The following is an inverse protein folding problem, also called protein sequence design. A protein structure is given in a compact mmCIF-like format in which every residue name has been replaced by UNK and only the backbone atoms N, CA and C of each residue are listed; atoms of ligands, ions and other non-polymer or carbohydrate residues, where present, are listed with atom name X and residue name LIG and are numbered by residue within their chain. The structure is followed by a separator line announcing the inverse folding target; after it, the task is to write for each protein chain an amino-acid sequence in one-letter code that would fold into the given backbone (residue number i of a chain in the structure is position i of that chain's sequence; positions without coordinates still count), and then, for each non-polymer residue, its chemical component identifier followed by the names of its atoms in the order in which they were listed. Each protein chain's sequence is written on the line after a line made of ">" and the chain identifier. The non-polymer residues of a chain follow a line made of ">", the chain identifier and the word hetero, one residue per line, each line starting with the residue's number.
data_IF_938326403995
#
_entry.id   IF_938326403995
#
_cell.length_a   1.000
_cell.length_b   1.000
_cell.length_c   1.000
_cell.angle_alpha   90.00
_cell.angle_beta   90.00
_cell.angle_gamma   90.00
#
_symmetry.space_group_name_H-M   'P 1'
#
loop_
_entity.id
_entity.type
_entity.pdbx_description
1 polymer ?
#
# COMPACT_ATOMS: atom_id res chain seq x y z
N UNK A 1 -0.41 48.59 4.56
CA UNK A 1 -1.84 49.45 4.75
C UNK A 1 -3.11 48.12 4.92
N UNK A 2 -4.17 47.99 5.93
CA UNK A 2 -5.00 48.72 5.96
C UNK A 2 -6.03 48.00 5.27
N UNK A 3 -7.49 47.53 5.66
CA UNK A 3 -8.05 46.72 7.40
C UNK A 3 -9.72 46.82 6.76
N UNK A 4 -9.59 45.28 7.76
CA UNK A 4 -10.80 44.85 8.04
C UNK A 4 -12.14 44.53 7.01
N UNK A 5 -12.89 43.78 6.94
CA UNK A 5 -14.21 43.02 7.90
C UNK A 5 -15.35 42.37 6.95
N UNK A 6 -15.96 41.23 7.10
CA UNK A 6 -16.52 40.91 7.43
C UNK A 6 -18.46 40.80 6.34
N UNK A 7 -19.29 39.85 6.43
CA UNK A 7 -20.17 39.27 6.71
C UNK A 7 -20.97 38.49 5.94
N UNK A 8 -21.28 37.69 6.99
CA UNK A 8 -22.50 36.42 7.00
C UNK A 8 -23.52 36.43 5.33
N UNK A 9 -23.86 34.97 5.42
CA UNK A 9 -25.21 34.39 5.23
C UNK A 9 -25.98 34.27 3.44
N UNK A 10 -26.42 32.87 3.35
CA UNK A 10 -27.60 32.79 2.95
C UNK A 10 -27.75 31.21 2.69
N UNK A 11 -28.26 30.20 3.33
CA UNK A 11 -28.61 29.15 3.09
C UNK A 11 -29.86 29.06 1.74
N UNK A 12 -30.17 27.84 0.65
CA UNK A 12 -31.25 28.11 -0.21
C UNK A 12 -31.22 26.21 -0.13
N UNK A 13 -32.56 25.92 0.68
CA UNK A 13 -33.05 24.70 0.68
C UNK A 13 -34.51 24.67 -0.10
N UNK A 14 -34.54 23.58 -0.92
CA UNK A 14 -35.55 23.48 -2.31
C UNK A 14 -36.26 22.22 -1.94
N UNK A 15 -37.36 21.96 -1.15
CA UNK A 15 -38.03 21.37 -0.58
C UNK A 15 -39.73 21.48 -2.04
N UNK A 16 -39.58 19.96 -2.35
CA UNK A 16 -40.47 20.32 -3.44
C UNK A 16 -41.71 19.11 -2.36
N UNK A 17 -42.80 19.29 -1.92
CA UNK A 17 -43.68 18.68 -1.91
C UNK A 17 -45.06 18.69 -3.61
N UNK A 18 -45.41 17.78 -3.33
CA UNK A 18 -46.38 17.67 -4.17
C UNK A 18 -47.28 16.34 -3.78
N UNK A 19 -48.72 16.36 -2.99
CA UNK A 19 -49.40 16.12 -2.59
C UNK A 19 -50.64 15.71 -4.00
N UNK A 20 -50.73 14.53 -4.16
CA UNK A 20 -52.30 14.42 -4.82
C UNK A 20 -52.23 13.35 -5.57
N UNK A 21 -53.15 12.31 -5.35
CA UNK A 21 -54.14 11.97 -4.79
C UNK A 21 -54.34 10.50 -4.52
N UNK A 22 -55.18 9.72 -3.29
CA UNK A 22 -55.96 8.44 -3.36
C UNK A 22 -56.68 8.58 -4.13
N UNK A 23 -57.37 7.52 -5.06
CA UNK A 23 -58.50 6.91 -5.49
C UNK A 23 -58.54 5.51 -5.31
N UNK A 24 -59.25 5.05 -4.50
CA UNK A 24 -59.57 3.53 -4.34
C UNK A 24 -60.28 3.01 -5.16
N UNK A 25 -59.62 2.37 -6.63
CA UNK A 25 -59.99 1.38 -7.16
C UNK A 25 -59.58 -0.26 -6.30
N UNK A 26 -61.08 -1.28 -6.57
CA UNK A 26 -60.80 -2.15 -5.84
C UNK A 26 -60.87 -3.07 -6.89
N UNK A 27 -59.52 -3.39 -7.58
CA UNK A 27 -59.78 -5.09 -7.59
C UNK A 27 -58.52 -5.72 -8.42
N UNK A 28 -58.69 -7.49 -7.65
CA UNK A 28 -57.21 -7.90 -7.86
C UNK A 28 -55.82 -7.90 -7.30
N UNK A 29 -55.94 -8.18 -6.14
CA UNK A 29 -54.69 -8.32 -5.42
C UNK A 29 -54.45 -10.01 -5.74
N UNK A 30 -53.55 -10.49 -6.16
CA UNK A 30 -53.13 -12.22 -6.16
C UNK A 30 -51.69 -12.20 -7.02
N UNK A 31 -51.30 -11.41 -7.85
CA UNK A 31 -50.07 -11.78 -9.34
C UNK A 31 -49.11 -11.49 -8.88
N UNK A 32 -48.66 -10.12 -8.55
CA UNK A 32 -48.21 -9.44 -8.69
C UNK A 32 -47.13 -9.47 -7.73
N UNK A 33 -47.41 -9.45 -5.95
CA UNK A 33 -47.05 -9.75 -5.06
C UNK A 33 -46.12 -10.92 -4.52
N UNK A 34 -46.77 -12.09 -5.62
CA UNK A 34 -46.33 -13.17 -5.24
C UNK A 34 -44.90 -13.12 -6.68
N UNK A 35 -44.56 -12.86 -7.88
CA UNK A 35 -43.71 -12.91 -8.45
C UNK A 35 -42.82 -11.25 -7.82
N UNK A 36 -42.86 -10.59 -7.07
CA UNK A 36 -41.77 -9.76 -6.28
C UNK A 36 -41.36 -10.51 -5.25
N UNK A 37 -42.21 -11.22 -4.47
CA UNK A 37 -41.52 -12.45 -3.00
C UNK A 37 -40.87 -13.70 -3.31
N UNK A 38 -41.25 -13.85 -4.84
CA UNK A 38 -40.45 -15.36 -5.39
C UNK A 38 -39.53 -14.82 -5.72
N UNK A 39 -38.98 -13.71 -6.72
CA UNK A 39 -37.65 -13.16 -6.94
C UNK A 39 -36.58 -12.48 -6.21
N UNK A 40 -37.16 -12.66 -4.81
CA UNK A 40 -36.11 -12.64 -3.56
C UNK A 40 -36.01 -13.73 -2.81
N UNK A 41 -36.70 -15.11 -3.24
CA UNK A 41 -37.28 -16.56 -2.26
C UNK A 41 -35.61 -17.06 -3.19
N UNK A 42 -35.42 -17.03 -4.83
CA UNK A 42 -34.45 -17.60 -5.75
C UNK A 42 -33.18 -17.62 -5.75
N UNK A 43 -32.30 -17.03 -4.25
CA UNK A 43 -30.96 -17.04 -4.37
C UNK A 43 -30.63 -18.52 -4.29
N UNK A 44 -29.79 -18.70 -4.84
CA UNK A 44 -28.74 -20.21 -5.22
C UNK A 44 -28.25 -20.07 -4.13
N UNK A 45 -28.23 -21.28 -2.93
CA UNK A 45 -27.89 -21.59 -1.51
C UNK A 45 -26.33 -21.42 -1.98
N UNK A 46 -25.67 -21.93 -2.33
CA UNK A 46 -23.95 -21.30 -2.25
C UNK A 46 -24.10 -19.45 -2.28
N UNK A 47 -24.77 -19.02 -3.25
CA UNK A 47 -24.76 -17.25 -3.41
C UNK A 47 -24.74 -16.63 -1.85
N UNK A 48 -26.27 -17.65 -1.10
CA UNK A 48 -26.94 -16.69 0.14
C UNK A 48 -25.83 -17.03 0.91
N UNK A 49 -24.66 -18.51 0.90
CA UNK A 49 -24.32 -18.32 1.90
C UNK A 49 -22.92 -17.57 2.10
N UNK A 50 -22.84 -17.38 0.81
CA UNK A 50 -21.44 -15.99 0.59
C UNK A 50 -22.14 -14.63 0.92
N UNK A 51 -23.62 -14.89 1.09
CA UNK A 51 -23.91 -13.39 1.79
C UNK A 51 -24.20 -13.27 2.99
N UNK A 52 -23.92 -14.10 3.95
CA UNK A 52 -24.45 -14.51 5.03
C UNK A 52 -23.08 -14.63 5.70
N UNK A 53 -22.26 -14.94 5.39
CA UNK A 53 -20.51 -14.79 5.15
C UNK A 53 -20.09 -13.33 5.39
N UNK A 54 -20.13 -12.74 4.42
CA UNK A 54 -20.16 -11.53 4.13
C UNK A 54 -20.95 -10.32 4.98
N UNK A 55 -22.14 -10.88 5.59
CA UNK A 55 -22.20 -10.01 6.47
C UNK A 55 -22.44 -10.29 7.77
N UNK A 56 -22.08 -11.06 7.99
CA UNK A 56 -21.22 -11.42 9.61
C UNK A 56 -19.84 -11.21 9.83
N UNK A 57 -19.02 -11.09 8.31
CA UNK A 57 -18.13 -9.96 8.72
C UNK A 57 -17.99 -8.71 8.79
N UNK A 58 -18.78 -8.26 8.19
CA UNK A 58 -19.43 -6.69 8.49
C UNK A 58 -19.22 -6.17 9.70
N UNK A 59 -20.32 -7.02 10.16
CA UNK A 59 -20.73 -7.08 11.80
C UNK A 59 -19.46 -7.14 12.46
N UNK A 60 -18.29 -8.19 12.47
CA UNK A 60 -16.88 -8.00 13.04
C UNK A 60 -16.03 -6.76 12.79
N UNK A 61 -15.97 -6.28 11.24
CA UNK A 61 -15.30 -5.20 10.82
C UNK A 61 -15.81 -4.15 11.48
N UNK A 62 -17.26 -4.10 11.34
CA UNK A 62 -17.71 -2.78 12.06
C UNK A 62 -17.74 -2.26 13.84
N UNK A 63 -17.93 -3.46 14.29
CA UNK A 63 -17.38 -3.69 15.79
C UNK A 63 -16.45 -3.72 16.38
N UNK A 64 -14.80 -4.20 15.53
CA UNK A 64 -13.69 -4.34 15.81
C UNK A 64 -12.95 -3.14 16.40
N UNK A 65 -12.58 -3.23 17.78
CA UNK A 65 -11.85 -2.32 18.64
C UNK A 65 -10.07 -2.30 18.19
N UNK A 66 -9.85 -3.93 17.94
CA UNK A 66 -8.91 -4.29 17.27
C UNK A 66 -8.97 -5.20 16.34
N UNK A 67 -7.70 -5.53 15.25
CA UNK A 67 -7.76 -6.36 13.80
C UNK A 67 -7.52 -7.37 14.61
N UNK A 68 -7.16 -8.19 15.66
CA UNK A 68 -6.96 -9.67 15.93
C UNK A 68 -8.91 -9.91 16.13
N UNK A 69 -10.08 -9.29 16.19
CA UNK A 69 -11.19 -10.00 16.19
C UNK A 69 -11.65 -10.11 14.60
N UNK A 70 -11.08 -9.21 13.71
CA UNK A 70 -10.57 -9.81 12.32
C UNK A 70 -10.35 -10.54 11.59
N UNK A 71 -8.80 -10.63 12.44
CA UNK A 71 -8.08 -11.80 11.79
C UNK A 71 -8.56 -13.24 12.43
N UNK A 72 -8.97 -13.01 13.59
CA UNK A 72 -9.34 -14.74 14.22
C UNK A 72 -10.32 -15.32 12.87
N UNK A 73 -11.76 -14.26 12.62
CA UNK A 73 -12.86 -14.68 11.86
C UNK A 73 -12.17 -14.69 10.55
N UNK A 74 -11.03 -14.09 9.68
CA UNK A 74 -10.53 -14.49 8.61
C UNK A 74 -9.73 -16.27 8.83
N UNK A 75 -9.37 -16.28 10.04
CA UNK A 75 -8.41 -17.63 10.06
C UNK A 75 -9.57 -18.85 9.85
N UNK A 76 -10.74 -18.62 10.99
CA UNK A 76 -11.84 -19.52 11.12
C UNK A 76 -12.65 -19.72 9.63
N UNK A 77 -13.07 -18.54 9.11
CA UNK A 77 -14.00 -19.04 7.74
C UNK A 77 -13.38 -18.78 6.62
N UNK A 78 -12.10 -18.46 5.88
CA UNK A 78 -11.43 -17.89 4.61
C UNK A 78 -11.85 -19.68 3.97
N UNK A 79 -11.56 -20.56 4.42
CA UNK A 79 -11.98 -21.64 4.08
C UNK A 79 -13.30 -22.27 3.80
N UNK A 80 -14.29 -21.23 4.10
CA UNK A 80 -15.72 -21.53 3.57
C UNK A 80 -16.27 -20.37 2.50
N UNK A 81 -14.77 -19.47 2.44
CA UNK A 81 -15.16 -18.42 1.29
C UNK A 81 -15.02 -19.08 -0.49
N UNK A 82 -15.99 -18.17 -0.76
CA UNK A 82 -15.57 -18.51 -2.42
C UNK A 82 -14.49 -17.02 -2.93
N UNK A 83 -13.76 -17.16 -4.11
CA UNK A 83 -12.56 -16.08 -4.50
C UNK A 83 -12.87 -14.54 -3.63
N UNK A 84 -14.54 -14.21 -4.52
CA UNK A 84 -14.82 -13.16 -4.94
C UNK A 84 -14.86 -12.59 -3.53
N UNK A 85 -15.37 -13.09 -2.49
CA UNK A 85 -15.94 -12.85 -1.12
C UNK A 85 -14.77 -13.00 0.27
N UNK A 86 -13.18 -14.15 -0.17
CA UNK A 86 -11.92 -14.24 0.34
C UNK A 86 -11.36 -12.68 0.09
N UNK A 87 -11.44 -12.07 -0.96
CA UNK A 87 -11.05 -11.17 -1.51
C UNK A 87 -11.70 -9.58 -1.13
N UNK A 88 -12.94 -9.92 -0.86
CA UNK A 88 -13.44 -8.83 0.08
C UNK A 88 -13.17 -8.38 1.30
N UNK A 89 -13.40 -9.48 2.53
CA UNK A 89 -12.81 -9.85 3.04
C UNK A 89 -11.92 -9.49 3.50
N UNK A 90 -10.35 -9.92 2.83
CA UNK A 90 -9.00 -9.11 3.14
C UNK A 90 -8.76 -7.67 2.58
N UNK A 91 -9.59 -7.31 1.49
CA UNK A 91 -9.29 -6.01 1.46
C UNK A 91 -10.00 -4.98 1.99
N UNK A 92 -10.72 -5.18 3.22
CA UNK A 92 -11.57 -4.83 4.06
C UNK A 92 -10.81 -4.93 5.64
N UNK A 93 -9.91 -6.04 5.54
CA UNK A 93 -8.96 -6.20 7.01
C UNK A 93 -7.62 -4.76 6.56
N UNK A 94 -7.10 -5.04 5.46
CA UNK A 94 -6.32 -4.05 4.73
C UNK A 94 -7.02 -2.29 4.89
N UNK A 95 -7.79 -2.10 4.58
CA UNK A 95 -8.52 -0.98 4.46
C UNK A 95 -8.89 -0.33 6.14
N UNK A 96 -9.19 -1.76 7.28
CA UNK A 96 -8.92 -1.14 8.63
C UNK A 96 -7.18 -1.03 9.33
N UNK A 97 -6.80 -1.32 8.52
CA UNK A 97 -4.86 -1.50 8.91
C UNK A 97 -4.53 0.23 8.43
N UNK A 98 -4.82 0.67 7.42
CA UNK A 98 -4.55 1.89 6.81
C UNK A 98 -5.02 3.04 7.93
N UNK A 99 -5.99 2.51 8.95
CA UNK A 99 -6.85 3.91 9.96
C UNK A 99 -6.04 2.95 10.79
N UNK A 100 -6.05 1.93 11.38
CA UNK A 100 -5.44 1.39 12.96
C UNK A 100 -3.88 1.62 12.99
N UNK A 101 -3.27 1.55 12.01
CA UNK A 101 -1.64 1.41 11.66
C UNK A 101 -1.05 2.80 12.89
N UNK A 102 -1.05 4.15 12.36
CA UNK A 102 -1.02 5.09 12.54
C UNK A 102 -0.94 5.31 15.00
N UNK A 103 -2.19 5.04 14.91
CA UNK A 103 -2.84 5.19 16.46
C UNK A 103 -1.94 4.18 17.03
N UNK A 104 -1.49 2.97 16.36
CA UNK A 104 -0.98 1.86 16.80
C UNK A 104 0.46 2.07 16.91
N UNK A 105 1.32 2.60 16.21
CA UNK A 105 2.19 3.05 16.68
C UNK A 105 2.70 4.30 17.29
N UNK A 106 1.97 5.55 17.87
CA UNK A 106 1.88 6.39 18.58
C UNK A 106 1.38 5.44 19.93
N UNK A 107 0.71 4.48 19.85
CA UNK A 107 0.67 3.79 21.29
C UNK A 107 2.07 3.31 21.81
N UNK A 108 2.71 2.86 21.00
CA UNK A 108 4.15 1.61 21.18
C UNK A 108 4.73 3.26 21.59
N UNK A 109 5.02 4.13 20.76
CA UNK A 109 6.09 5.44 21.11
C UNK A 109 6.23 6.10 22.53
N UNK A 110 5.44 5.77 23.72
CA UNK A 110 5.48 5.84 24.44
C UNK A 110 6.50 5.54 25.35
N UNK A 111 7.30 5.97 25.95
CA UNK A 111 8.24 6.06 26.75
C UNK A 111 8.03 4.78 27.60
N UNK A 112 7.10 5.13 28.25
CA UNK A 112 7.45 4.04 29.64
C UNK A 112 6.95 2.82 28.76
N UNK A 113 6.11 2.62 27.32
CA UNK A 113 6.08 1.08 26.62
C UNK A 113 7.60 1.30 25.82
N UNK A 114 8.16 1.98 25.20
CA UNK A 114 9.52 1.75 24.84
C UNK A 114 10.75 0.67 25.76
N UNK A 115 10.18 1.58 27.28
CA UNK A 115 11.36 1.20 28.75
C UNK A 115 11.08 -0.19 28.86
N UNK A 116 9.55 -0.74 28.19
CA UNK A 116 9.62 -2.02 28.43
C UNK A 116 10.37 -2.89 27.48
N UNK A 117 10.10 -2.31 26.25
CA UNK A 117 9.85 -3.03 25.01
C UNK A 117 11.56 -3.51 24.61
N UNK A 118 12.03 -2.07 24.77
CA UNK A 118 14.03 -2.16 24.65
C UNK A 118 14.54 -3.35 25.41
N UNK A 119 13.96 -3.16 26.85
CA UNK A 119 14.63 -4.36 28.09
C UNK A 119 14.06 -5.83 27.38
N UNK A 120 13.27 -6.41 26.91
CA UNK A 120 12.79 -7.47 26.17
C UNK A 120 13.87 -8.07 25.09
N UNK A 121 13.53 -9.42 24.96
CA UNK A 121 14.17 -9.95 24.42
C UNK A 121 13.92 -9.76 23.02
N UNK A 122 14.94 -9.47 21.61
CA UNK A 122 14.68 -9.53 20.32
C UNK A 122 15.02 -10.14 19.54
N UNK A 123 14.02 -10.52 18.74
CA UNK A 123 12.94 -10.14 18.33
C UNK A 123 11.73 -10.34 18.90
N UNK A 124 10.61 -9.40 19.12
CA UNK A 124 9.42 -9.50 20.18
C UNK A 124 8.72 -10.52 19.28
N UNK A 125 8.28 -11.85 19.10
CA UNK A 125 7.27 -12.64 18.89
C UNK A 125 6.34 -13.45 19.41
N UNK A 126 5.45 -14.14 18.89
CA UNK A 126 4.16 -14.82 19.76
C UNK A 126 4.64 -15.75 20.83
N UNK A 127 6.03 -16.22 20.54
CA UNK A 127 7.12 -17.34 21.22
C UNK A 127 7.78 -16.44 22.68
N UNK A 128 8.05 -15.62 22.47
CA UNK A 128 8.96 -14.90 23.75
C UNK A 128 8.11 -13.92 24.52
N UNK A 129 6.58 -13.40 23.85
CA UNK A 129 6.13 -12.53 24.77
C UNK A 129 5.76 -12.83 26.19
N UNK A 130 5.62 -13.81 26.40
CA UNK A 130 5.65 -14.17 27.66
C UNK A 130 6.28 -13.50 28.98
N UNK A 131 7.96 -13.47 27.89
CA UNK A 131 9.12 -12.68 28.73
C UNK A 131 9.02 -11.12 29.17
N UNK A 132 8.18 -10.62 28.52
CA UNK A 132 7.92 -9.31 28.64
C UNK A 132 6.78 -8.85 30.35
N UNK A 133 7.82 -8.19 31.41
CA UNK A 133 7.07 -8.35 32.74
C UNK A 133 6.23 -7.55 32.94
N UNK A 134 5.91 -6.18 32.05
CA UNK A 134 4.53 -5.56 32.27
C UNK A 134 3.62 -5.86 31.43
N UNK A 135 2.69 -6.56 32.36
CA UNK A 135 1.27 -7.05 31.95
C UNK A 135 0.68 -5.85 31.00
N UNK A 136 0.55 -4.79 31.23
CA UNK A 136 -0.17 -4.22 29.92
C UNK A 136 0.72 -3.63 28.66
N UNK A 137 2.10 -3.82 28.59
CA UNK A 137 2.81 -3.82 27.83
C UNK A 137 2.51 -4.88 26.80
N UNK A 138 2.77 -6.14 27.85
CA UNK A 138 2.43 -7.44 27.46
C UNK A 138 0.97 -7.79 26.53
N UNK A 139 0.06 -7.41 27.12
CA UNK A 139 -1.13 -7.29 26.33
C UNK A 139 -1.08 -6.83 25.58
N UNK A 140 -0.43 -5.13 25.26
CA UNK A 140 -0.64 -5.07 24.02
C UNK A 140 0.06 -5.43 22.89
N UNK A 141 1.04 -6.12 22.66
CA UNK A 141 1.80 -6.62 21.82
C UNK A 141 0.95 -7.90 22.04
N UNK A 142 0.37 -8.24 22.46
CA UNK A 142 -0.44 -9.90 22.23
C UNK A 142 -1.42 -9.44 21.29
N UNK A 143 -2.35 -8.18 21.52
CA UNK A 143 -3.36 -7.55 21.10
C UNK A 143 -2.53 -7.34 19.36
N UNK A 144 -1.48 -6.70 19.11
CA UNK A 144 -0.93 -6.36 18.00
C UNK A 144 -0.58 -7.89 17.27
N UNK A 145 0.52 -8.87 17.36
CA UNK A 145 0.68 -9.57 16.88
C UNK A 145 -0.75 -10.09 16.74
N UNK A 146 -1.96 -10.99 17.54
CA UNK A 146 -2.89 -11.32 17.11
C UNK A 146 -3.52 -10.94 16.31
N UNK A 147 -3.87 -9.65 15.59
CA UNK A 147 -4.34 -9.05 14.69
C UNK A 147 -2.80 -9.02 13.48
N UNK A 148 -2.52 -9.79 13.33
CA UNK A 148 -1.33 -9.63 12.15
C UNK A 148 -0.38 -8.34 11.71
N UNK A 149 -0.27 -7.99 13.15
CA UNK A 149 0.99 -7.40 12.99
C UNK A 149 2.28 -8.16 13.66
N UNK A 150 3.54 -7.19 12.93
CA UNK A 150 4.58 -7.45 13.78
C UNK A 150 5.71 -6.44 14.14
N UNK A 151 5.93 -6.75 15.17
CA UNK A 151 6.94 -5.76 15.60
C UNK A 151 8.74 -5.57 14.54
N UNK A 152 9.23 -4.69 14.42
CA UNK A 152 9.99 -3.93 14.03
C UNK A 152 10.92 -3.02 14.70
N UNK A 153 12.16 -2.74 14.74
CA UNK A 153 12.82 -1.96 15.71
C UNK A 153 13.52 -1.19 14.69
N UNK A 154 13.37 0.17 14.64
CA UNK A 154 13.96 1.27 13.81
C UNK A 154 14.38 2.26 14.69
N UNK A 155 15.98 2.56 14.33
CA UNK A 155 16.04 3.99 15.08
C UNK A 155 16.18 4.04 16.37
N UNK A 156 16.18 2.36 16.78
CA UNK A 156 16.37 2.15 18.29
C UNK A 156 14.91 2.77 19.09
N UNK A 157 13.54 2.48 18.27
CA UNK A 157 12.44 2.53 18.39
C UNK A 157 11.49 1.58 18.06
N UNK A 158 10.81 0.78 18.68
CA UNK A 158 9.95 -0.54 18.60
C UNK A 158 8.14 -0.50 18.50
N UNK A 159 8.17 -0.59 17.10
CA UNK A 159 6.57 -0.37 16.77
C UNK A 159 6.27 -1.02 16.21
N UNK A 160 4.78 -1.40 15.75
CA UNK A 160 3.76 -2.58 14.90
C UNK A 160 4.22 -1.77 13.45
N UNK A 161 4.25 -3.02 12.53
CA UNK A 161 3.64 -2.57 11.34
C UNK A 161 2.89 -3.78 10.90
N UNK A 162 2.15 -3.48 9.30
CA UNK A 162 1.48 -4.94 9.14
C UNK A 162 2.71 -6.16 8.59
N UNK A 163 1.75 -6.98 9.25
CA UNK A 163 2.48 -8.55 8.59
C UNK A 163 2.14 -8.82 7.29
N UNK A 164 1.91 -8.59 6.40
CA UNK A 164 1.77 -8.68 5.16
C UNK A 164 2.33 -10.37 4.71
N UNK A 165 3.30 -10.74 5.08
CA UNK A 165 3.81 -12.67 5.32
C UNK A 165 2.76 -13.50 5.85
N UNK A 166 2.15 -12.88 7.10
CA UNK A 166 0.55 -13.52 7.22
C UNK A 166 -0.22 -13.72 6.87
N UNK A 167 -0.62 -12.66 6.01
CA UNK A 167 -1.47 -13.34 4.89
C UNK A 167 -1.36 -13.94 3.36
N UNK A 168 -0.30 -14.47 3.67
CA UNK A 168 0.12 -15.53 2.38
C UNK A 168 -0.62 -16.89 2.98
N UNK A 169 -1.02 -17.15 3.96
CA UNK A 169 -1.62 -18.27 4.25
C UNK A 169 -3.30 -18.07 3.59
N UNK A 170 -3.35 -17.05 3.21
CA UNK A 170 -4.91 -17.49 2.92
C UNK A 170 -4.87 -17.65 1.12
N UNK A 171 -3.02 -17.36 0.68
CA UNK A 171 -3.39 -17.28 -0.79
C UNK A 171 -3.89 -18.19 -1.11
N UNK A 172 -4.59 -19.33 -1.36
CA UNK A 172 -5.40 -20.55 -1.89
C UNK A 172 -6.86 -19.89 -2.11
N UNK A 173 -6.99 -19.10 -1.13
CA UNK A 173 -8.33 -18.65 -1.66
C UNK A 173 -8.89 -16.91 -2.42
N UNK A 174 -7.81 -16.46 -2.52
CA UNK A 174 -7.65 -15.54 -3.42
C UNK A 174 -7.32 -15.28 -4.47
N UNK A 175 -7.96 -13.66 -5.77
CA UNK A 175 -7.26 -14.17 -6.57
C UNK A 175 -5.94 -13.94 -6.55
N UNK A 176 -5.65 -13.97 -8.09
CA UNK A 176 -4.30 -13.78 -8.48
C UNK A 176 -3.45 -12.28 -8.81
N UNK A 177 -4.20 -11.56 -8.91
CA UNK A 177 -4.25 -9.91 -8.38
C UNK A 177 -3.65 -9.52 -7.27
N UNK A 178 -4.86 -9.82 -6.09
CA UNK A 178 -4.74 -9.72 -4.52
C UNK A 178 -3.45 -10.58 -4.10
N UNK A 179 -3.26 -11.86 -4.55
CA UNK A 179 -2.28 -13.09 -4.27
C UNK A 179 -0.54 -11.78 -4.90
N UNK A 180 -0.55 -11.41 -5.74
CA UNK A 180 0.59 -11.09 -6.63
C UNK A 180 0.80 -9.64 -5.56
N UNK A 181 -0.39 -8.74 -5.36
CA UNK A 181 -0.01 -7.76 -4.53
C UNK A 181 0.38 -7.88 -2.85
N UNK A 182 -0.25 -8.72 -2.64
CA UNK A 182 0.40 -8.78 -0.75
C UNK A 182 2.00 -9.67 -1.07
N UNK A 183 2.17 -10.44 -2.23
CA UNK A 183 3.29 -10.75 -2.27
C UNK A 183 4.90 -9.59 -2.06
N UNK A 184 3.85 -8.67 -3.05
CA UNK A 184 4.74 -6.89 -3.19
C UNK A 184 5.09 -6.67 -1.67
N UNK A 185 3.59 -6.10 -1.30
CA UNK A 185 3.60 -5.67 0.08
C UNK A 185 4.41 -6.35 1.29
N UNK A 186 4.34 -7.80 1.25
CA UNK A 186 5.16 -8.66 2.06
C UNK A 186 7.15 -8.20 2.13
N UNK A 187 7.43 -8.21 0.49
CA UNK A 187 8.81 -7.88 0.63
C UNK A 187 8.85 -6.23 0.90
N UNK A 188 8.28 -5.75 0.44
CA UNK A 188 8.42 -4.17 1.24
C UNK A 188 8.06 -3.71 2.56
N UNK A 189 7.28 -4.72 3.17
CA UNK A 189 7.35 -4.59 4.70
C UNK A 189 7.95 -5.14 5.54
N UNK A 190 8.79 -6.80 4.90
CA UNK A 190 10.46 -7.28 5.55
C UNK A 190 11.45 -6.68 5.11
N UNK A 191 11.45 -6.05 4.14
CA UNK A 191 12.87 -5.97 3.41
C UNK A 191 12.64 -4.84 2.92
N UNK A 192 12.53 -3.40 3.72
CA UNK A 192 12.08 -1.79 3.44
C UNK A 192 13.26 -1.77 2.27
N UNK A 193 13.15 -1.11 1.25
CA UNK A 193 13.81 -0.56 0.29
C UNK A 193 14.95 0.58 0.71
N UNK A 194 14.52 1.43 1.44
CA UNK A 194 15.21 2.28 1.99
C UNK A 194 15.02 3.14 3.54
N UNK A 195 15.70 3.58 4.49
CA UNK A 195 15.28 3.70 5.70
C UNK A 195 16.86 4.94 6.03
N UNK A 196 16.32 5.72 6.82
CA UNK A 196 16.97 7.16 6.90
C UNK A 196 17.85 7.97 5.83
N UNK A 197 16.93 8.07 5.09
CA UNK A 197 16.98 8.64 3.46
C UNK A 197 17.86 8.46 2.52
N UNK A 198 18.79 6.85 3.29
CA UNK A 198 18.99 5.90 2.21
C UNK A 198 18.58 4.77 1.47
N UNK A 199 19.40 4.29 0.78
CA UNK A 199 19.27 2.94 0.57
C UNK A 199 19.52 2.11 0.98
N UNK A 200 18.99 0.76 1.58
CA UNK A 200 19.31 -0.16 2.55
C UNK A 200 19.33 -1.63 2.14
N UNK A 201 18.80 -1.56 0.14
CA UNK A 201 18.92 -2.70 -0.81
C UNK A 201 19.88 -2.74 -1.93
N UNK A 202 20.62 -3.60 -2.09
CA UNK A 202 21.17 -3.31 -3.79
C UNK A 202 20.46 -2.74 -4.62
N UNK A 203 21.09 -2.23 -5.35
CA UNK A 203 20.56 -1.23 -6.69
C UNK A 203 19.77 -2.03 -7.35
N UNK A 204 20.55 -3.30 -7.91
CA UNK A 204 19.52 -4.39 -8.62
C UNK A 204 18.41 -4.97 -7.86
N UNK A 205 18.40 -5.11 -6.59
CA UNK A 205 17.28 -5.68 -6.32
C UNK A 205 16.14 -4.51 -6.16
N UNK A 206 16.57 -3.01 -6.31
CA UNK A 206 15.35 -2.05 -6.60
C UNK A 206 14.90 -1.67 -7.46
N UNK A 207 16.04 -2.34 -8.62
CA UNK A 207 15.25 -2.59 -9.99
C UNK A 207 14.60 -3.78 -10.40
N UNK A 208 14.86 -5.05 -9.76
CA UNK A 208 13.85 -6.22 -9.76
C UNK A 208 12.67 -5.48 -9.39
N UNK A 209 12.67 -5.01 -8.20
CA UNK A 209 11.01 -4.13 -7.44
C UNK A 209 10.52 -3.77 -8.12
N UNK A 210 10.77 -2.67 -9.16
CA UNK A 210 10.60 -1.96 -9.66
C UNK A 210 9.56 -2.49 -11.11
N UNK A 211 10.41 -3.55 -11.75
CA UNK A 211 10.11 -4.57 -12.60
C UNK A 211 8.97 -5.40 -12.26
N UNK A 212 8.81 -5.98 -11.10
CA UNK A 212 8.02 -6.73 -10.71
C UNK A 212 6.80 -5.66 -10.33
N UNK A 213 6.47 -4.35 -9.45
CA UNK A 213 5.78 -3.77 -9.77
C UNK A 213 5.03 -3.17 -11.22
N UNK A 214 5.89 -3.34 -11.99
CA UNK A 214 5.60 -2.66 -13.65
C UNK A 214 4.98 -3.97 -13.82
N UNK A 215 5.24 -5.60 -13.90
CA UNK A 215 4.45 -6.30 -14.62
C UNK A 215 3.03 -6.75 -13.74
N UNK A 216 2.98 -6.38 -12.33
CA UNK A 216 1.75 -6.39 -11.55
C UNK A 216 0.81 -5.30 -12.57
N UNK A 217 1.05 -4.04 -13.10
CA UNK A 217 0.46 -2.55 -13.06
C UNK A 217 -0.20 -3.47 -14.86
N UNK A 218 0.39 -3.93 -15.11
CA UNK A 218 0.25 -4.47 -17.08
C UNK A 218 -0.49 -5.83 -16.77
N UNK A 219 -0.73 -6.75 -16.18
CA UNK A 219 -0.94 -7.93 -15.68
C UNK A 219 -2.37 -7.63 -15.42
N UNK A 220 -2.60 -7.12 -14.55
CA UNK A 220 -3.81 -6.93 -13.34
C UNK A 220 -4.49 -5.28 -13.80
N UNK A 221 -4.83 -4.92 -14.88
CA UNK A 221 -4.84 -3.50 -15.26
C UNK A 221 -6.32 -2.96 -14.39
N UNK A 222 -7.11 -3.72 -14.09
CA UNK A 222 -8.84 -3.56 -13.04
C UNK A 222 -8.16 -3.90 -12.05
N UNK A 223 -7.28 -4.39 -11.23
CA UNK A 223 -7.39 -4.66 -9.87
C UNK A 223 -7.49 -3.33 -8.81
N UNK A 224 -8.09 -3.33 -8.40
CA UNK A 224 -8.72 -2.37 -6.78
C UNK A 224 -6.49 -1.79 -6.53
N UNK A 225 -6.10 -2.89 -6.71
CA UNK A 225 -4.72 -2.40 -5.76
C UNK A 225 -4.20 -1.78 -6.67
N UNK A 226 -4.03 -1.43 -8.38
CA UNK A 226 -3.28 -0.88 -9.03
C UNK A 226 -2.67 0.44 -9.19
N UNK A 227 -3.81 1.06 -8.28
CA UNK A 227 -3.39 2.76 -7.76
C UNK A 227 -2.49 2.33 -6.95
N UNK A 228 -2.25 1.48 -5.77
CA UNK A 228 -1.31 1.68 -5.17
C UNK A 228 0.54 0.91 -5.28
N UNK A 229 -0.04 0.31 -5.98
CA UNK A 229 1.31 -0.47 -7.00
C UNK A 229 1.81 0.16 -8.09
N UNK A 230 1.22 0.95 -8.49
CA UNK A 230 1.69 2.50 -9.52
C UNK A 230 2.81 3.16 -8.59
N UNK A 231 1.99 3.52 -7.94
CA UNK A 231 3.27 4.63 -6.69
C UNK A 231 3.90 4.21 -6.12
N UNK A 232 4.18 2.85 -5.82
CA UNK A 232 5.08 1.77 -4.69
C UNK A 232 6.28 2.38 -6.60
N UNK A 233 6.16 1.73 -7.53
CA UNK A 233 6.72 1.83 -8.78
C UNK A 233 7.42 3.10 -9.00
N UNK A 234 6.74 3.81 -8.98
CA UNK A 234 7.26 5.57 -9.09
C UNK A 234 8.07 5.71 -8.02
N UNK A 235 7.74 5.24 -6.73
CA UNK A 235 8.88 5.64 -5.58
C UNK A 235 9.93 5.04 -5.87
N UNK A 236 9.95 3.25 -6.57
CA UNK A 236 11.16 2.93 -6.83
C UNK A 236 12.01 3.26 -7.93
N UNK A 237 11.05 3.65 -8.95
CA UNK A 237 12.02 4.52 -9.51
C UNK A 237 12.84 6.05 -9.25
N UNK A 238 11.98 6.32 -8.74
CA UNK A 238 12.29 7.86 -8.44
C UNK A 238 13.50 7.30 -7.52
N UNK A 239 13.63 6.86 -6.54
CA UNK A 239 14.81 6.67 -5.82
C UNK A 239 16.20 6.08 -6.65
N UNK A 240 15.34 4.69 -7.55
CA UNK A 240 16.54 3.83 -8.44
C UNK A 240 17.55 5.79 -9.85
N UNK A 241 16.42 6.65 -10.12
CA UNK A 241 17.26 7.70 -10.95
C UNK A 241 17.87 8.57 -10.09
N UNK A 242 17.12 9.44 -9.20
CA UNK A 242 17.63 10.46 -8.67
C UNK A 242 18.50 9.91 -7.44
N UNK A 243 19.05 9.20 -6.87
CA UNK A 243 19.36 8.55 -5.47
C UNK A 243 18.15 9.10 -4.19
N UNK A 244 18.94 8.81 -3.33
CA UNK A 244 18.56 9.22 -1.75
C UNK A 244 19.68 10.16 -1.12
N UNK A 245 19.62 10.73 -0.15
CA UNK A 245 20.50 11.85 0.58
C UNK A 245 21.75 11.40 1.15
N UNK A 246 21.39 9.86 1.55
CA UNK A 246 22.48 9.12 2.45
C UNK A 246 23.25 8.00 1.46
N UNK A 247 22.37 8.06 0.03
CA UNK A 247 22.94 7.23 -1.02
C UNK A 247 22.90 7.17 -2.52
N UNK A 248 23.24 8.71 -2.53
CA UNK A 248 23.16 9.59 -3.85
C UNK A 248 23.90 8.48 -4.95
N UNK A 249 23.20 8.86 -5.96
CA UNK A 249 23.32 7.90 -7.52
C UNK A 249 24.94 8.19 -8.40
N UNK A 250 25.78 9.55 -7.68
CA UNK A 250 26.63 10.10 -7.80
C UNK A 250 27.68 10.30 -6.72
N UNK A 251 29.69 10.27 -7.16
CA UNK A 251 29.79 10.65 -6.26
C UNK A 251 30.08 12.00 -5.86
N UNK A 252 29.96 12.11 -4.44
CA UNK A 252 30.10 14.03 -3.91
C UNK A 252 30.88 14.76 -4.59
N UNK A 253 32.38 14.24 -4.64
CA UNK A 253 33.42 14.78 -4.91
C UNK A 253 33.73 15.29 -6.33
N UNK A 254 33.06 14.29 -7.31
CA UNK A 254 33.57 13.91 -8.59
C UNK A 254 32.02 14.79 -9.16
N UNK A 255 30.92 14.48 -8.94
CA UNK A 255 29.81 14.46 -9.48
C UNK A 255 29.62 13.58 -10.80
N UNK A 256 29.84 12.48 -10.50
CA UNK A 256 29.91 11.02 -11.51
C UNK A 256 29.08 10.10 -10.84
N UNK A 257 28.65 10.18 -11.87
CA UNK A 257 27.40 8.67 -11.75
C UNK A 257 28.86 7.35 -11.01
N UNK A 258 28.49 6.86 -9.70
CA UNK A 258 28.88 6.00 -9.29
C UNK A 258 29.17 4.50 -10.12
N UNK A 259 30.12 4.01 -10.43
CA UNK A 259 30.20 2.58 -10.93
C UNK A 259 29.00 1.83 -10.63
N UNK A 260 28.73 1.32 -9.17
CA UNK A 260 27.90 0.93 -8.89
C UNK A 260 26.59 0.84 -9.45
N UNK A 261 26.28 1.97 -10.01
CA UNK A 261 24.69 2.68 -10.18
C UNK A 261 24.99 2.22 -11.69
N UNK A 262 26.06 2.68 -11.97
CA UNK A 262 26.32 2.45 -13.52
C UNK A 262 25.89 1.04 -13.96
N UNK A 263 26.59 0.31 -13.85
CA UNK A 263 26.33 -1.18 -13.34
C UNK A 263 25.25 -2.06 -13.11
N UNK A 264 24.47 -1.21 -12.29
CA UNK A 264 22.95 -1.49 -12.51
C UNK A 264 22.53 -1.54 -13.47
N UNK A 265 22.13 0.18 -13.94
CA UNK A 265 21.74 0.37 -14.94
C UNK A 265 21.62 -0.22 -16.77
N UNK A 266 23.29 -0.57 -16.46
CA UNK A 266 23.31 -1.93 -17.52
C UNK A 266 22.98 -2.79 -17.62
N UNK A 267 23.03 -3.45 -16.51
CA UNK A 267 22.45 -5.33 -16.04
C UNK A 267 20.85 -4.64 -16.50
N UNK A 268 20.02 -3.94 -15.68
CA UNK A 268 18.90 -3.94 -16.11
C UNK A 268 18.30 -3.64 -17.30
N UNK A 269 18.81 -3.16 -18.29
CA UNK A 269 18.91 -2.68 -19.51
C UNK A 269 18.90 -4.17 -20.16
N UNK A 270 20.13 -5.09 -19.76
CA UNK A 270 20.60 -6.05 -20.62
C UNK A 270 19.45 -7.33 -19.64
N UNK A 271 18.72 -7.36 -18.71
CA UNK A 271 17.74 -8.45 -17.98
C UNK A 271 16.56 -8.09 -18.64
N UNK A 272 15.95 -6.66 -18.44
CA UNK A 272 14.69 -6.74 -18.44
C UNK A 272 14.43 -6.28 -19.96
N UNK A 273 14.84 -6.50 -21.16
CA UNK A 273 14.59 -5.78 -22.21
C UNK A 273 13.11 -6.30 -22.75
N UNK A 274 12.83 -4.71 -23.33
CA UNK A 274 11.02 -4.42 -23.24
C UNK A 274 10.03 -3.98 -21.96
N UNK A 275 10.77 -3.94 -20.81
CA UNK A 275 10.32 -3.77 -20.03
C UNK A 275 10.47 -1.73 -19.54
N UNK A 276 9.56 -0.99 -19.14
CA UNK A 276 9.51 0.60 -19.20
C UNK A 276 10.59 1.04 -18.11
N UNK A 277 10.61 -0.20 -17.00
CA UNK A 277 11.99 0.22 -16.29
C UNK A 277 13.00 -0.15 -17.17
N UNK A 278 13.19 -1.23 -18.03
CA UNK A 278 14.56 -1.31 -19.15
C UNK A 278 14.99 0.19 -19.37
N UNK A 279 13.97 0.71 -20.39
CA UNK A 279 13.63 1.77 -20.98
C UNK A 279 13.97 3.17 -20.42
N UNK A 280 13.46 3.24 -19.46
CA UNK A 280 13.44 4.48 -18.74
C UNK A 280 15.31 4.65 -18.19
N UNK A 281 15.82 3.46 -17.94
CA UNK A 281 17.14 3.05 -17.65
C UNK A 281 18.11 3.17 -18.71
N UNK A 282 17.56 3.08 -20.17
CA UNK A 282 18.15 3.02 -21.31
C UNK A 282 18.62 4.41 -21.85
N UNK A 283 17.44 5.18 -21.45
CA UNK A 283 17.28 7.19 -21.71
C UNK A 283 18.06 7.56 -20.46
N UNK A 284 18.56 7.43 -19.68
CA UNK A 284 19.37 7.83 -18.45
C UNK A 284 20.25 7.53 -18.47
N UNK A 285 21.37 6.76 -19.21
CA UNK A 285 22.45 5.96 -19.23
C UNK A 285 22.71 6.60 -20.48
N UNK A 286 22.24 6.99 -21.92
CA UNK A 286 22.35 7.88 -23.09
C UNK A 286 22.39 9.80 -22.57
N UNK A 287 21.99 9.46 -21.73
CA UNK A 287 21.89 11.13 -21.72
C UNK A 287 23.01 11.11 -20.52
N UNK A 288 23.60 10.57 -19.96
CA UNK A 288 24.40 10.21 -18.80
C UNK A 288 26.27 10.25 -20.10
N UNK A 289 25.76 9.52 -20.89
CA UNK A 289 27.20 9.06 -21.78
C UNK A 289 27.27 10.55 -22.55
N UNK A 290 26.65 11.89 -22.63
CA UNK A 290 26.51 12.88 -23.10
C UNK A 290 27.16 13.95 -22.19
N UNK A 291 26.75 13.74 -20.98
CA UNK A 291 27.58 14.51 -19.77
C UNK A 291 28.69 14.06 -19.19
N UNK A 292 29.37 13.08 -20.22
CA UNK A 292 31.04 12.21 -19.57
C UNK A 292 30.19 11.66 -17.86
N UNK A 293 29.48 10.85 -17.77
CA UNK A 293 28.62 10.31 -16.89
C UNK A 293 28.61 11.20 -15.67
N UNK A 294 28.49 12.43 -15.90
CA UNK A 294 28.18 13.48 -14.72
C UNK A 294 27.15 13.95 -14.41
N UNK A 295 26.31 13.64 -13.36
CA UNK A 295 25.33 13.84 -12.86
C UNK A 295 24.80 15.56 -12.64
N UNK A 296 25.70 16.11 -11.82
CA UNK A 296 26.02 17.66 -11.55
C UNK A 296 27.21 17.91 -11.86
N UNK A 297 27.33 19.02 -12.34
CA UNK A 297 28.69 19.86 -12.79
C UNK A 297 29.10 20.86 -10.95
N UNK A 298 29.90 20.92 -11.09
CA UNK A 298 30.73 22.15 -10.24
C UNK A 298 31.41 23.73 -10.97
N UNK A 299 30.24 24.73 -10.38
CA UNK A 299 30.77 25.91 -11.03
C UNK A 299 31.23 27.13 -9.63
N UNK A 300 32.36 27.86 -9.81
CA UNK A 300 32.79 27.97 -8.30
C UNK A 300 32.23 27.75 -7.08
N UNK A 301 32.65 26.51 -6.52
CA UNK A 301 32.54 25.71 -5.56
C UNK A 301 31.30 25.24 -5.17
N UNK A 302 30.27 25.68 -6.03
CA UNK A 302 28.51 24.87 -6.01
C UNK A 302 28.46 24.21 -7.39
N UNK A 303 27.39 23.17 -6.33
CA UNK A 303 26.60 21.99 -7.47
C UNK A 303 26.07 22.80 -8.32
N UNK A 304 26.03 22.58 -9.73
CA UNK A 304 24.85 23.30 -10.78
C UNK A 304 24.59 21.79 -11.82
N UNK A 305 22.83 22.28 -12.11
CA UNK A 305 22.95 21.23 -12.93
C UNK A 305 22.86 20.75 -14.07
N UNK A 306 23.17 20.31 -14.98
CA UNK A 306 23.49 19.45 -16.22
C UNK A 306 22.33 20.07 -17.03
N UNK A 307 22.12 20.57 -18.36
CA UNK A 307 20.50 20.98 -18.51
C UNK A 307 19.74 19.70 -19.19
N UNK A 308 20.41 18.61 -19.43
CA UNK A 308 19.88 17.22 -20.14
C UNK A 308 19.87 16.79 -19.64
N UNK A 309 20.92 16.42 -18.00
CA UNK A 309 20.46 15.87 -16.85
C UNK A 309 19.09 15.65 -16.08
N UNK A 310 18.97 17.28 -15.55
CA UNK A 310 18.24 17.84 -15.08
C UNK A 310 16.54 17.82 -15.74
N UNK A 311 16.60 17.86 -17.00
CA UNK A 311 15.51 18.00 -17.92
C UNK A 311 15.04 16.46 -17.75
N UNK A 312 15.69 15.66 -17.80
CA UNK A 312 15.39 14.17 -17.53
C UNK A 312 15.10 13.83 -16.69
N UNK A 313 15.75 14.04 -15.57
CA UNK A 313 15.04 13.82 -14.13
C UNK A 313 13.73 14.56 -13.53
N UNK A 314 13.67 15.73 -14.19
CA UNK A 314 12.31 16.60 -14.41
C UNK A 314 10.76 15.97 -15.06
N UNK A 315 11.46 14.91 -15.87
CA UNK A 315 10.20 14.63 -16.99
C UNK A 315 10.10 12.76 -16.53
N UNK A 316 10.67 11.99 -16.27
CA UNK A 316 10.63 10.65 -16.47
C UNK A 316 9.68 10.01 -15.61
N UNK A 317 8.92 10.94 -14.64
CA UNK A 317 7.85 9.67 -13.98
C UNK A 317 6.74 10.43 -14.62
N UNK A 318 6.47 11.69 -15.19
CA UNK A 318 5.33 11.74 -16.43
C UNK A 318 5.19 10.91 -17.72
N UNK A 319 6.71 10.72 -17.96
CA UNK A 319 6.74 9.67 -19.01
C UNK A 319 6.38 8.25 -18.74
N UNK A 320 6.97 8.05 -17.19
CA UNK A 320 5.74 6.62 -16.81
C UNK A 320 4.66 6.74 -17.02
N UNK A 321 3.90 7.83 -16.36
CA UNK A 321 2.75 7.66 -16.35
C UNK A 321 2.04 7.88 -17.70
N UNK A 322 2.73 8.33 -18.53
CA UNK A 322 1.92 8.06 -20.00
C UNK A 322 2.17 6.91 -20.65
N UNK A 323 3.13 6.31 -20.20
CA UNK A 323 3.03 5.10 -21.07
C UNK A 323 2.71 3.50 -20.19
N UNK A 324 2.23 3.91 -19.23
CA UNK A 324 1.32 2.79 -18.46
C UNK A 324 -0.08 3.22 -18.84
N UNK A 325 -0.54 1.32 -19.24
CA UNK A 325 -1.69 1.39 -19.55
C UNK A 325 -2.89 2.27 -18.63
N UNK A 326 -3.86 3.33 -19.46
CA UNK A 326 -4.88 4.17 -18.85
C UNK A 326 -5.99 3.92 -19.06
N UNK A 327 -7.05 4.22 -17.84
CA UNK A 327 -8.18 3.61 -17.98
C UNK A 327 -8.86 4.56 -18.65
#
# INVERSE_FOLDING_TARGET
>A
MSVLTSHTKAALLVLVLCMLALTIGCSKESGERRHAKAALESADPAQKQQQDLLAKYELIVKNAKEAASIVSFLNENMVQANRQTADTMLRELNAYYEKDLQKSQEAFLNDKIQDVLMKAEWPITSANIATIPDDKVKQLVATKLSGGYRLVMVEGMIYPIVDYEMQKTYRKKLSDDLNAFIAIQAQESNEPAAMDAGLVIPWDELADRAVEAEHFIKQFPVSPERASVQQLYKNDMSMYILGLTNTPVFNPDTFQLTSEVKASYERTESRYKGTLTAHIASQFVKVLESSDWKVYDQRNGEQTDIPQVKSFRDSFLAEIDSMLPSF
#
